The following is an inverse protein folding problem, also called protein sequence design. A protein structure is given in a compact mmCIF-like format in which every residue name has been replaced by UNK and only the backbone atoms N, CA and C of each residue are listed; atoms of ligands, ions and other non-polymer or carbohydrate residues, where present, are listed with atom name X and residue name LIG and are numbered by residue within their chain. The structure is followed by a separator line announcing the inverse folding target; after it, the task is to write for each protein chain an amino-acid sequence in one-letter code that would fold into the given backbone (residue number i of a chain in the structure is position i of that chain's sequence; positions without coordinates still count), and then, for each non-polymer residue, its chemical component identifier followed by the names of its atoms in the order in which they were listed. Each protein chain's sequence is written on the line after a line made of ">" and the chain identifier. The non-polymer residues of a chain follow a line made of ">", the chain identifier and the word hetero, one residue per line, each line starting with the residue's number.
data_IF_076657785528
#
_entry.id   IF_076657785528
#
_cell.length_a   1.000
_cell.length_b   1.000
_cell.length_c   1.000
_cell.angle_alpha   90.00
_cell.angle_beta   90.00
_cell.angle_gamma   90.00
#
_symmetry.space_group_name_H-M   'P 1'
#
loop_
_entity.id
_entity.type
_entity.pdbx_description
1 polymer ?
#
# COMPACT_ATOMS: atom_id res chain seq x y z
N UNK A 1 3.58 -0.82 -10.96
CA UNK A 1 2.03 -0.94 -10.57
C UNK A 1 1.45 -1.59 -11.74
N UNK A 2 1.38 -3.00 -11.42
CA UNK A 2 0.90 -3.81 -12.86
C UNK A 2 -0.55 -4.43 -12.52
N UNK A 3 -1.33 -3.44 -11.95
CA UNK A 3 -3.16 -3.69 -11.51
C UNK A 3 -3.47 -3.76 -12.93
N UNK A 4 -4.25 -4.73 -13.48
CA UNK A 4 -4.43 -5.56 -15.11
C UNK A 4 -5.76 -4.61 -15.15
N UNK A 5 -6.14 -3.98 -13.94
CA UNK A 5 -7.86 -3.40 -14.36
C UNK A 5 -8.05 -1.73 -14.34
N UNK A 6 -6.54 -1.33 -13.99
CA UNK A 6 -6.52 0.29 -14.09
C UNK A 6 -5.63 -0.02 -16.04
N UNK A 7 -6.71 0.92 -16.61
CA UNK A 7 -6.57 0.79 -17.97
C UNK A 7 -5.28 1.49 -18.43
N UNK A 8 -4.56 0.76 -19.58
CA UNK A 8 -2.79 1.16 -19.60
C UNK A 8 -2.97 3.00 -20.21
N UNK A 9 -3.85 3.42 -20.44
CA UNK A 9 -3.93 4.82 -20.92
C UNK A 9 -3.91 5.98 -19.72
N UNK A 10 -4.53 5.46 -18.50
CA UNK A 10 -4.18 6.00 -17.19
C UNK A 10 -2.45 5.81 -16.64
N UNK A 11 -1.90 7.21 -16.21
CA UNK A 11 -1.33 7.21 -15.71
C UNK A 11 -1.30 6.74 -13.87
N UNK A 12 -0.84 5.85 -13.48
CA UNK A 12 -1.22 5.46 -12.36
C UNK A 12 -0.50 6.11 -11.52
N UNK A 13 0.59 6.02 -11.66
CA UNK A 13 1.68 7.25 -10.54
C UNK A 13 0.69 8.22 -10.45
N UNK A 14 0.38 9.24 -11.17
CA UNK A 14 0.06 10.03 -11.17
C UNK A 14 -1.35 10.30 -10.59
N UNK A 15 -2.19 9.52 -11.05
CA UNK A 15 -3.36 8.43 -10.20
C UNK A 15 -3.02 8.63 -8.38
N UNK A 16 -2.06 7.81 -8.12
CA UNK A 16 -2.02 7.54 -6.64
C UNK A 16 -1.54 8.78 -5.92
N UNK A 17 -0.63 9.68 -6.72
CA UNK A 17 -0.33 10.86 -6.46
C UNK A 17 -1.32 12.07 -5.99
N UNK A 18 -2.70 11.72 -7.00
CA UNK A 18 -3.73 12.83 -6.67
C UNK A 18 -4.84 12.48 -5.40
N UNK A 19 -4.58 10.87 -5.36
CA UNK A 19 -5.35 10.63 -4.38
C UNK A 19 -4.72 10.56 -2.99
N UNK A 20 -3.31 10.32 -2.86
CA UNK A 20 -2.40 10.84 -1.70
C UNK A 20 -2.70 12.42 -1.61
N UNK A 21 -2.60 13.28 -1.68
CA UNK A 21 -2.84 14.62 -2.01
C UNK A 21 -4.49 15.03 -1.81
N UNK A 22 -5.54 14.17 -2.42
CA UNK A 22 -6.94 14.56 -1.77
C UNK A 22 -7.36 13.90 -0.23
N UNK A 23 -6.18 12.85 -0.32
CA UNK A 23 -6.72 12.23 0.79
C UNK A 23 -5.84 12.96 2.35
N UNK A 24 -5.38 14.22 2.14
CA UNK A 24 -4.79 15.03 3.03
C UNK A 24 -2.91 14.20 3.53
N UNK A 25 -2.67 14.45 2.16
CA UNK A 25 -1.21 13.54 2.44
C UNK A 25 -1.02 12.35 2.76
N UNK A 26 -1.89 11.70 2.58
CA UNK A 26 -1.87 10.29 2.91
C UNK A 26 -0.53 9.26 1.92
N UNK A 27 -0.39 8.47 2.72
CA UNK A 27 1.07 7.70 2.05
C UNK A 27 0.67 6.96 1.39
N UNK A 28 1.64 6.02 0.60
CA UNK A 28 1.15 4.92 -0.53
C UNK A 28 2.38 4.20 -0.21
N UNK A 29 1.78 3.00 -0.58
CA UNK A 29 3.41 1.78 -0.56
C UNK A 29 2.77 1.19 -1.65
N UNK A 30 4.05 1.15 -2.59
CA UNK A 30 3.85 -0.22 -4.38
C UNK A 30 4.76 -1.46 -3.66
N UNK A 31 3.94 -2.53 -4.00
CA UNK A 31 3.88 -3.72 -3.95
C UNK A 31 4.69 -4.45 -5.13
N UNK A 32 6.39 -4.43 -5.42
CA UNK A 32 6.91 -4.51 -5.87
C UNK A 32 6.26 -5.90 -7.10
N UNK A 33 5.97 -6.18 -8.39
CA UNK A 33 4.99 -6.79 -9.33
C UNK A 33 3.78 -7.11 -8.82
N UNK A 34 3.43 -6.66 -7.75
CA UNK A 34 1.97 -6.50 -7.66
C UNK A 34 0.81 -5.41 -8.60
N UNK A 35 -0.02 -6.56 -8.98
CA UNK A 35 -1.11 -7.00 -9.52
C UNK A 35 -2.33 -5.95 -8.93
N UNK A 36 -3.51 -6.17 -9.21
CA UNK A 36 -4.68 -5.63 -8.93
C UNK A 36 -5.21 -6.54 -7.48
N UNK A 37 -4.88 -7.72 -7.72
CA UNK A 37 -4.87 -8.74 -6.27
C UNK A 37 -4.18 -8.92 -5.84
N UNK A 38 -3.62 -8.25 -4.86
CA UNK A 38 -2.59 -8.23 -3.59
C UNK A 38 -3.02 -10.07 -2.94
N UNK A 39 -4.11 -10.40 -3.46
CA UNK A 39 -3.51 -11.96 -2.59
C UNK A 39 -2.48 -13.19 -3.02
N UNK A 40 -2.28 -12.81 -4.30
CA UNK A 40 -0.63 -13.39 -4.92
C UNK A 40 0.58 -12.78 -4.08
N UNK A 41 0.59 -11.81 -3.43
CA UNK A 41 1.97 -11.13 -2.54
C UNK A 41 1.52 -10.94 -1.39
N UNK A 42 0.50 -11.46 -0.82
CA UNK A 42 0.11 -11.60 0.87
C UNK A 42 1.32 -11.38 1.53
N UNK A 43 2.20 -11.85 1.29
CA UNK A 43 3.43 -11.40 2.37
C UNK A 43 3.88 -10.27 2.71
N UNK A 44 4.24 -9.73 1.06
CA UNK A 44 4.59 -8.35 1.18
C UNK A 44 3.68 -7.30 1.71
N UNK A 45 2.24 -7.47 0.99
CA UNK A 45 1.28 -6.50 1.12
C UNK A 45 1.11 -6.37 2.98
N UNK A 46 0.93 -7.63 3.80
CA UNK A 46 0.69 -8.06 5.61
C UNK A 46 2.23 -6.81 6.08
N UNK A 47 3.47 -7.19 5.44
CA UNK A 47 4.31 -6.93 6.07
C UNK A 47 4.12 -5.47 5.92
N UNK A 48 3.62 -4.97 4.42
CA UNK A 48 3.86 -3.32 4.16
C UNK A 48 2.95 -2.78 5.56
N UNK A 49 1.39 -3.25 5.35
CA UNK A 49 0.81 -2.98 6.73
C UNK A 49 1.23 -2.97 8.31
N UNK A 50 1.82 -4.19 8.48
CA UNK A 50 2.66 -4.64 9.70
C UNK A 50 3.46 -3.36 9.91
N UNK A 51 4.49 -2.74 9.14
CA UNK A 51 5.34 -2.10 9.28
C UNK A 51 5.12 -0.32 9.36
N UNK A 52 3.75 0.29 8.66
CA UNK A 52 2.72 1.30 8.67
C UNK A 52 2.25 1.37 9.71
N UNK A 53 1.84 0.00 10.75
CA UNK A 53 0.93 0.13 11.83
C UNK A 53 2.34 0.20 13.53
N UNK A 54 3.54 -0.31 12.68
CA UNK A 54 4.74 -0.19 13.97
C UNK A 54 4.81 0.87 13.84
N UNK A 55 4.59 2.01 12.96
CA UNK A 55 5.44 3.59 12.69
C UNK A 55 4.65 4.20 13.20
N UNK A 56 2.79 4.31 12.34
CA UNK A 56 2.27 5.26 12.86
C UNK A 56 1.20 4.79 14.28
N UNK A 57 1.04 3.17 14.57
CA UNK A 57 0.73 2.98 15.28
C UNK A 57 0.68 3.85 17.09
N UNK A 58 0.25 3.47 17.72
CA UNK A 58 0.31 3.48 19.56
C UNK A 58 1.64 3.44 20.10
N UNK A 59 2.79 4.17 20.26
CA UNK A 59 3.60 3.26 21.05
C UNK A 59 3.41 2.39 22.14
N UNK A 60 3.95 1.48 21.96
CA UNK A 60 3.50 0.07 23.22
C UNK A 60 2.82 -0.53 22.62
N UNK A 61 2.16 -0.77 21.25
CA UNK A 61 1.34 -1.77 20.77
C UNK A 61 2.35 -2.83 20.29
N UNK A 62 2.76 -3.64 21.84
CA UNK A 62 3.51 -4.83 21.19
C UNK A 62 2.74 -6.22 20.45
N UNK A 63 3.20 -6.27 19.58
CA UNK A 63 2.62 -7.09 18.48
C UNK A 63 2.44 -8.94 19.37
N UNK A 64 0.86 -9.04 19.37
CA UNK A 64 0.46 -10.39 20.06
C UNK A 64 0.94 -11.44 19.83
N UNK A 65 1.18 -11.41 18.32
CA UNK A 65 1.69 -12.64 17.23
C UNK A 65 2.98 -13.06 17.30
N UNK A 66 3.77 -12.19 18.33
CA UNK A 66 5.04 -12.60 18.63
C UNK A 66 5.27 -13.30 19.99
#
# INVERSE_FOLDING_TARGET
>A
MADEYVPDYVDKKALVERLCRAMGGAEKVEIEYGNHSLSNRVEEAVNAIIDFLKREGPKGWDDPWN
#
